data_IF_223594536182
#
_entry.id   IF_223594536182
#
_cell.length_a   1.000
_cell.length_b   1.000
_cell.length_c   1.000
_cell.angle_alpha   90.00
_cell.angle_beta   90.00
_cell.angle_gamma   90.00
#
_symmetry.space_group_name_H-M   'P 1'
#
loop_
_entity.id
_entity.type
_entity.pdbx_description
1 polymer ?
#
# COMPACT_ATOMS: atom_id res chain seq x y z
N UNK A 1 5.09 15.54 -5.58
CA UNK A 1 5.08 16.89 -6.01
C UNK A 1 5.16 17.53 -6.66
N UNK A 2 6.05 17.41 -8.06
CA UNK A 2 5.70 17.89 -8.99
C UNK A 2 4.16 17.97 -10.27
N UNK A 3 3.57 16.88 -10.00
CA UNK A 3 2.34 16.56 -10.88
C UNK A 3 1.30 17.25 -9.74
N UNK A 4 1.39 17.83 -8.53
CA UNK A 4 0.81 18.81 -7.87
C UNK A 4 0.79 19.97 -7.93
N UNK A 5 1.91 20.61 -8.27
CA UNK A 5 2.01 21.56 -8.42
C UNK A 5 1.64 22.18 -10.20
N UNK A 6 1.98 21.19 -10.91
CA UNK A 6 0.96 21.29 -12.21
C UNK A 6 -0.78 21.37 -12.15
N UNK A 7 -1.34 20.08 -11.33
CA UNK A 7 -2.33 20.48 -10.91
C UNK A 7 -2.90 21.52 -10.51
N UNK A 8 -2.23 22.25 -9.52
CA UNK A 8 -2.65 23.77 -8.73
C UNK A 8 -2.43 24.64 -9.68
N UNK A 9 -1.40 24.40 -10.66
CA UNK A 9 -1.97 25.96 -11.83
C UNK A 9 -2.47 25.78 -13.11
N UNK A 10 -2.85 24.69 -13.60
CA UNK A 10 -3.92 23.68 -14.19
C UNK A 10 -5.10 24.20 -13.89
N UNK A 11 -5.92 24.65 -12.38
CA UNK A 11 -6.62 25.07 -12.10
C UNK A 11 -6.55 26.73 -11.59
N UNK A 12 -5.30 27.36 -11.74
CA UNK A 12 -5.25 28.79 -11.23
C UNK A 12 -5.38 29.42 -10.09
N UNK A 13 -4.45 28.06 -9.06
CA UNK A 13 -4.16 28.36 -8.06
C UNK A 13 -2.66 28.79 -7.72
N UNK A 14 -2.39 29.55 -6.97
CA UNK A 14 -1.08 30.22 -6.80
C UNK A 14 -0.36 29.18 -5.40
N UNK A 15 0.46 28.41 -5.80
CA UNK A 15 1.16 27.44 -5.05
C UNK A 15 2.69 27.40 -5.60
N UNK A 16 3.24 27.36 -4.06
CA UNK A 16 4.63 27.59 -4.15
C UNK A 16 4.75 25.62 -3.56
N UNK A 17 6.20 25.44 -4.39
CA UNK A 17 6.67 24.08 -4.06
C UNK A 17 8.10 24.37 -3.43
N UNK A 18 8.47 23.74 -2.25
CA UNK A 18 9.74 23.14 -0.94
C UNK A 18 10.21 22.35 -1.54
N UNK A 19 11.60 22.30 -1.35
CA UNK A 19 12.23 20.70 -0.90
C UNK A 19 12.57 21.00 0.81
N UNK A 20 11.97 19.90 0.97
CA UNK A 20 11.56 19.18 2.97
C UNK A 20 12.65 19.62 3.34
N UNK A 21 12.65 20.01 4.81
CA UNK A 21 13.53 19.79 5.23
C UNK A 21 14.99 19.13 5.05
N UNK A 22 14.40 17.73 5.22
CA UNK A 22 15.10 16.24 4.92
C UNK A 22 16.13 16.28 3.47
N UNK A 23 15.55 17.12 2.31
CA UNK A 23 15.93 16.97 1.10
C UNK A 23 15.28 15.88 0.44
N UNK A 24 15.13 14.97 1.30
CA UNK A 24 14.16 14.06 0.22
C UNK A 24 12.67 13.93 0.27
N UNK A 25 12.20 15.22 0.46
CA UNK A 25 10.73 15.26 0.21
C UNK A 25 10.35 16.57 -0.16
N UNK A 26 9.29 16.92 -0.52
CA UNK A 26 9.03 17.99 -0.91
C UNK A 26 7.57 18.76 -0.24
N UNK A 27 7.19 19.85 -0.36
CA UNK A 27 6.04 20.52 0.35
C UNK A 27 5.31 21.32 -0.98
N UNK A 28 4.35 20.84 -0.83
CA UNK A 28 3.12 22.19 -1.67
C UNK A 28 2.48 23.26 -0.60
N UNK A 29 2.85 24.70 -0.84
CA UNK A 29 2.40 25.51 0.28
C UNK A 29 0.67 26.28 -0.73
N UNK A 30 0.08 26.28 -0.05
CA UNK A 30 -1.13 27.47 -0.87
C UNK A 30 -1.68 28.27 0.30
N UNK A 31 -0.61 29.89 -0.24
CA UNK A 31 -0.82 31.24 1.13
C UNK A 31 -2.64 31.21 0.80
N UNK A 32 -3.29 32.05 1.72
CA UNK A 32 -4.23 32.74 1.71
C UNK A 32 -4.53 33.82 2.08
N UNK A 33 -5.19 34.97 1.15
CA UNK A 33 -5.43 36.12 1.70
C UNK A 33 -5.96 36.62 2.90
N UNK A 34 -6.50 35.52 3.39
CA UNK A 34 -7.67 35.94 4.81
C UNK A 34 -7.39 34.51 5.51
N UNK A 35 -7.44 34.41 6.98
CA UNK A 35 -8.20 33.51 8.04
C UNK A 35 -8.94 32.65 7.09
N UNK A 36 -8.46 31.36 6.71
CA UNK A 36 -9.80 30.04 6.62
C UNK A 36 -9.83 29.07 7.39
N UNK A 37 -11.22 28.65 7.66
CA UNK A 37 -11.42 27.60 8.37
C UNK A 37 -10.48 26.17 7.74
N UNK A 38 -9.91 25.58 8.85
CA UNK A 38 -9.45 24.76 8.49
C UNK A 38 -10.23 23.29 8.02
N UNK A 39 -11.02 22.80 8.24
CA UNK A 39 -12.12 22.09 7.22
C UNK A 39 -12.10 22.76 5.58
N UNK A 40 -12.47 24.28 5.07
CA UNK A 40 -12.12 24.25 4.60
C UNK A 40 -11.01 24.37 3.25
N UNK A 41 -9.93 24.62 3.97
CA UNK A 41 -8.19 24.17 3.79
C UNK A 41 -8.12 23.04 3.12
N UNK A 42 -8.70 21.69 4.07
CA UNK A 42 -8.79 20.84 4.28
C UNK A 42 -9.59 20.27 2.64
N UNK A 43 -10.68 20.61 2.64
CA UNK A 43 -11.37 20.44 1.24
C UNK A 43 -10.85 20.88 0.09
N UNK A 44 -10.31 22.02 0.13
CA UNK A 44 -9.69 22.10 -1.00
C UNK A 44 -8.50 21.39 -1.44
N UNK A 45 -7.64 21.52 -0.70
CA UNK A 45 -6.24 20.71 -0.55
C UNK A 45 -6.93 18.65 -0.56
N UNK A 46 -7.72 18.42 -0.47
CA UNK A 46 -8.42 17.08 -0.62
C UNK A 46 -8.97 16.56 -1.73
N UNK A 47 -9.43 17.97 -2.34
CA UNK A 47 -10.09 18.16 -3.67
C UNK A 47 -9.26 18.06 -4.95
N UNK A 48 -7.90 18.88 -4.44
CA UNK A 48 -6.47 18.77 -5.43
C UNK A 48 -5.68 17.22 -5.46
N UNK A 49 -5.89 16.63 -4.04
CA UNK A 49 -4.74 15.69 -4.81
C UNK A 49 -5.78 14.52 -5.54
N UNK A 50 -7.12 14.68 -5.48
CA UNK A 50 -8.05 13.71 -6.01
C UNK A 50 -7.70 14.19 -7.48
N UNK A 51 -7.91 15.37 -7.49
CA UNK A 51 -7.82 16.17 -8.99
C UNK A 51 -6.53 15.51 -9.76
N UNK A 52 -5.49 15.60 -8.98
CA UNK A 52 -4.03 15.06 -9.60
C UNK A 52 -3.72 13.60 -9.53
N UNK A 53 -4.43 12.96 -8.51
CA UNK A 53 -4.55 11.13 -8.43
C UNK A 53 -5.22 10.86 -10.07
N UNK A 54 -6.25 11.62 -10.38
CA UNK A 54 -6.89 11.24 -11.45
C UNK A 54 -6.72 11.38 -12.90
N UNK A 55 -5.35 12.42 -12.59
CA UNK A 55 -4.70 12.78 -14.14
C UNK A 55 -3.39 12.21 -14.09
N UNK A 56 -2.79 11.87 -12.91
CA UNK A 56 -1.30 11.19 -12.90
C UNK A 56 -1.17 9.77 -12.56
N UNK A 57 -0.86 8.97 -13.94
CA UNK A 57 -0.88 7.22 -13.63
C UNK A 57 0.35 6.91 -12.87
N UNK A 58 1.09 7.65 -12.18
CA UNK A 58 2.72 7.34 -11.75
C UNK A 58 2.35 7.87 -10.37
N UNK A 59 1.78 8.12 -9.76
CA UNK A 59 1.58 8.53 -8.33
C UNK A 59 1.18 7.36 -7.62
N UNK A 60 2.84 6.99 -6.39
CA UNK A 60 2.70 5.99 -5.65
C UNK A 60 2.07 6.24 -4.70
N UNK A 61 1.55 5.68 -3.88
CA UNK A 61 0.60 5.85 -2.68
C UNK A 61 2.01 6.22 -1.93
N UNK A 62 2.76 5.79 -1.78
CA UNK A 62 4.22 6.39 -0.59
C UNK A 62 4.78 7.91 -1.08
N UNK A 63 4.05 8.32 -2.07
CA UNK A 63 4.47 9.60 -2.07
C UNK A 63 4.00 10.71 -1.49
N UNK A 64 2.76 10.31 -1.26
CA UNK A 64 2.05 11.44 -0.52
C UNK A 64 2.22 11.45 1.05
N UNK A 65 2.87 11.84 1.71
CA UNK A 65 2.89 12.04 3.54
C UNK A 65 1.77 12.56 4.18
N UNK A 66 1.19 13.85 3.77
CA UNK A 66 0.39 14.20 4.64
C UNK A 66 -0.68 15.76 3.95
N UNK A 67 -1.11 16.02 4.34
CA UNK A 67 -2.20 17.55 4.27
C UNK A 67 -2.27 17.70 5.29
N UNK A 68 -1.77 19.68 5.33
CA UNK A 68 -1.84 20.30 6.70
C UNK A 68 -3.18 21.13 6.43
N UNK A 69 -4.60 21.68 7.01
CA UNK A 69 -4.41 21.00 8.33
C UNK A 69 -4.66 19.75 8.32
N UNK A 70 -4.38 18.73 9.49
CA UNK A 70 -4.73 17.11 9.22
C UNK A 70 -6.63 17.27 10.48
N UNK A 71 -6.71 18.02 10.80
CA UNK A 71 -8.22 18.51 11.37
C UNK A 71 -8.53 19.48 11.04
N UNK A 72 -10.09 19.35 11.84
CA UNK A 72 -11.08 20.28 11.29
C UNK A 72 -11.17 21.16 12.42
N UNK A 73 -10.90 20.70 13.69
CA UNK A 73 -10.70 21.73 15.22
C UNK A 73 -9.86 20.90 16.05
N UNK A 74 -9.66 21.98 16.56
CA UNK A 74 -8.02 22.22 17.52
C UNK A 74 -9.40 21.70 18.92
N UNK A 75 -8.35 20.23 19.53
CA UNK A 75 -8.88 20.08 20.95
C UNK A 75 -8.29 20.96 22.16
N UNK A 76 -9.42 20.86 22.76
CA UNK A 76 -9.51 21.98 24.26
C UNK A 76 -8.20 21.87 24.78
N UNK A 77 -7.31 22.96 25.26
CA UNK A 77 -6.05 23.10 25.89
C UNK A 77 -4.72 22.30 25.05
N UNK A 78 -5.07 21.69 23.83
CA UNK A 78 -4.28 21.47 22.74
C UNK A 78 -3.10 22.11 21.72
N UNK A 79 -2.22 22.22 21.45
CA UNK A 79 -1.89 22.87 20.29
C UNK A 79 -2.44 21.87 18.89
N UNK A 80 -2.66 22.50 18.00
CA UNK A 80 -3.12 22.43 16.75
C UNK A 80 -2.01 21.53 15.77
N UNK A 81 -1.96 21.34 14.58
CA UNK A 81 -0.89 20.70 13.66
C UNK A 81 0.11 21.84 14.32
N UNK A 82 1.48 20.82 14.51
CA UNK A 82 2.91 21.85 14.03
C UNK A 82 3.58 21.32 12.78
N UNK A 83 3.57 22.45 12.17
CA UNK A 83 4.29 22.09 10.85
C UNK A 83 5.63 23.08 10.72
N UNK A 84 6.75 22.65 10.33
CA UNK A 84 7.36 23.24 9.95
C UNK A 84 7.13 24.24 8.93
N UNK A 85 8.31 25.73 9.22
CA UNK A 85 7.91 26.56 8.13
C UNK A 85 9.04 26.55 7.49
N UNK A 86 9.17 26.87 5.77
CA UNK A 86 10.10 27.11 5.38
C UNK A 86 11.23 27.79 5.37
N UNK A 87 12.18 28.12 4.75
CA UNK A 87 13.61 28.97 4.69
C UNK A 87 14.20 28.49 6.32
N UNK A 88 14.03 27.53 6.70
CA UNK A 88 14.97 27.34 8.14
C UNK A 88 16.41 27.24 7.69
N UNK A 89 17.12 28.03 8.96
CA UNK A 89 18.65 28.60 8.48
C UNK A 89 19.33 27.79 8.03
N UNK A 90 20.17 26.39 9.23
CA UNK A 90 20.41 25.16 8.72
C UNK A 90 19.86 24.19 7.46
N UNK A 91 18.56 24.09 7.72
CA UNK A 91 18.59 22.74 6.67
C UNK A 91 18.40 23.72 5.50
N UNK A 92 18.59 24.83 5.13
CA UNK A 92 18.64 25.83 4.09
C UNK A 92 20.53 25.65 3.56
N UNK A 93 21.03 25.65 4.19
CA UNK A 93 22.88 25.72 4.06
C UNK A 93 23.27 24.62 3.20
N UNK A 94 22.14 23.31 3.94
CA UNK A 94 22.28 21.99 2.63
C UNK A 94 21.46 21.77 1.86
N UNK A 95 20.53 22.90 1.43
CA UNK A 95 19.68 23.06 -0.08
C UNK A 95 18.38 22.26 0.48
N UNK A 96 18.06 22.27 1.60
CA UNK A 96 17.01 21.86 2.40
C UNK A 96 15.76 22.94 2.80
N UNK A 97 14.23 22.97 2.96
CA UNK A 97 14.19 24.43 3.46
C UNK A 97 13.69 25.24 2.27
N UNK A 98 13.84 25.27 0.82
CA UNK A 98 14.17 26.00 -0.08
C UNK A 98 13.03 25.44 -0.84
N UNK A 99 12.35 27.03 -1.56
CA UNK A 99 11.60 27.05 -2.82
C UNK A 99 12.45 26.89 -4.10
N UNK A 100 11.72 25.92 -4.93
CA UNK A 100 12.17 25.62 -6.43
C UNK A 100 10.94 25.75 -6.98
N UNK A 101 12.24 26.21 -8.60
CA UNK A 101 10.93 26.01 -9.85
C UNK A 101 10.47 24.91 -10.30
N UNK A 102 9.76 24.81 -10.97
CA UNK A 102 9.56 23.48 -12.19
C UNK A 102 10.92 22.57 -12.49
N UNK A 103 11.98 22.79 -12.60
CA UNK A 103 13.37 21.81 -12.52
C UNK A 103 13.91 22.04 -11.52
N UNK A 104 13.35 22.12 -10.43
CA UNK A 104 13.42 21.76 -8.71
C UNK A 104 14.58 22.50 -8.35
N UNK A 105 14.56 23.58 -9.40
CA UNK A 105 16.21 24.21 -9.25
C UNK A 105 15.97 25.46 -8.32
N UNK A 106 16.81 25.68 -6.93
CA UNK A 106 16.07 26.69 -6.02
C UNK A 106 16.37 28.30 -6.80
N UNK A 107 15.26 29.14 -6.18
CA UNK A 107 15.47 30.48 -6.52
C UNK A 107 16.52 31.28 -6.02
N UNK A 108 17.56 31.97 -6.40
CA UNK A 108 18.40 32.34 -6.09
C UNK A 108 18.26 33.64 -4.82
N UNK A 109 16.89 33.95 -5.13
CA UNK A 109 16.63 34.97 -3.59
C UNK A 109 15.34 34.87 -3.31
N UNK A 110 15.65 33.58 -2.44
CA UNK A 110 14.41 32.70 -1.42
C UNK A 110 13.00 33.84 -1.16
N UNK A 111 13.44 34.70 -0.54
CA UNK A 111 13.16 35.71 0.06
C UNK A 111 11.92 36.72 -0.55
N UNK A 112 12.78 37.06 -2.16
CA UNK A 112 12.16 37.91 -3.04
C UNK A 112 10.81 36.80 -3.65
N UNK A 113 11.32 35.91 -3.77
CA UNK A 113 10.10 34.39 -4.06
C UNK A 113 8.85 34.77 -3.64
N UNK A 114 9.52 34.33 -2.06
CA UNK A 114 8.31 34.40 -1.42
C UNK A 114 7.23 35.81 -1.22
N UNK A 115 8.13 36.75 -1.36
CA UNK A 115 7.20 37.82 -1.19
C UNK A 115 6.25 38.58 -2.46
N UNK A 116 6.63 37.50 -3.72
CA UNK A 116 6.02 37.72 -5.03
C UNK A 116 5.04 36.40 -5.09
N UNK A 117 4.98 35.60 -4.17
CA UNK A 117 3.82 34.42 -4.52
C UNK A 117 2.30 35.23 -3.84
N UNK A 118 1.32 35.22 -5.13
CA UNK A 118 0.02 35.94 -4.26
C UNK A 118 -1.11 35.07 -3.83
N UNK A 119 -1.11 35.36 -3.09
CA UNK A 119 -2.53 34.48 -1.88
C UNK A 119 -3.75 34.27 -2.63
N UNK A 120 -4.25 33.05 -2.48
CA UNK A 120 -5.61 32.77 -2.90
C UNK A 120 -6.57 33.33 -1.99
N UNK A 121 -7.19 34.06 -2.92
CA UNK A 121 -9.00 34.58 -1.82
C UNK A 121 -9.69 33.52 -1.44
N UNK A 122 -10.19 34.12 -0.47
CA UNK A 122 -11.27 33.23 -0.45
C UNK A 122 -12.31 32.77 -0.85
N UNK A 123 -12.66 33.66 -2.27
CA UNK A 123 -14.34 33.45 -2.82
C UNK A 123 -13.47 32.46 -3.74
N UNK A 124 -12.34 32.32 -3.77
CA UNK A 124 -12.08 31.01 -4.84
C UNK A 124 -11.95 29.71 -4.88
N UNK A 125 -11.91 29.55 -3.25
CA UNK A 125 -11.83 28.28 -2.75
C UNK A 125 -13.24 26.90 -3.30
N UNK A 126 -14.41 27.23 -3.10
CA UNK A 126 -15.37 27.12 -3.52
C UNK A 126 -15.64 25.99 -5.24
N UNK A 127 -15.45 27.98 -5.56
CA UNK A 127 -15.10 27.07 -7.27
C UNK A 127 -14.03 26.63 -7.67
N UNK A 128 -12.77 26.77 -7.06
CA UNK A 128 -11.83 25.69 -7.50
C UNK A 128 -12.14 24.18 -6.92
N UNK A 129 -12.68 24.33 -5.77
CA UNK A 129 -13.03 22.84 -5.44
C UNK A 129 -14.17 22.16 -6.37
N UNK A 130 -15.06 23.04 -6.97
CA UNK A 130 -15.79 22.70 -8.33
C UNK A 130 -15.24 22.11 -9.52
N UNK A 131 -14.55 22.90 -9.99
CA UNK A 131 -13.77 22.44 -10.95
C UNK A 131 -12.09 21.20 -10.66
N UNK A 132 -12.20 21.51 -9.45
CA UNK A 132 -11.02 20.37 -9.33
C UNK A 132 -12.14 18.83 -9.15
N UNK A 133 -13.08 18.85 -9.03
CA UNK A 133 -14.21 17.96 -8.74
C UNK A 133 -14.77 17.01 -9.72
N UNK A 134 -14.87 18.36 -10.84
CA UNK A 134 -16.13 18.19 -11.83
C UNK A 134 -17.25 18.46 -11.68
N UNK A 135 -17.67 19.45 -10.72
CA UNK A 135 -18.83 19.26 -9.85
C UNK A 135 -19.45 18.35 -9.08
N UNK A 136 -18.46 17.21 -8.75
CA UNK A 136 -19.10 16.09 -8.03
C UNK A 136 -18.48 17.00 -6.42
N UNK A 137 -19.91 16.33 -5.17
CA UNK A 137 -19.22 16.70 -4.00
C UNK A 137 -17.82 16.05 -3.59
N UNK A 138 -17.57 17.12 -2.95
CA UNK A 138 -16.35 16.83 -2.02
C UNK A 138 -15.74 15.61 -1.52
N UNK A 139 -17.14 15.06 -0.97
CA UNK A 139 -17.20 13.65 0.01
C UNK A 139 -16.45 12.96 -0.67
N UNK A 140 -16.76 12.92 -1.77
CA UNK A 140 -15.68 11.68 -3.22
C UNK A 140 -14.56 11.28 -2.54
N UNK A 141 -13.59 12.85 -2.13
CA UNK A 141 -12.09 12.79 -1.92
C UNK A 141 -11.97 12.56 -0.16
N UNK A 142 -13.42 11.86 0.53
CA UNK A 142 -13.31 11.11 1.67
C UNK A 142 -12.07 10.12 2.25
N UNK A 143 -11.72 9.45 1.42
CA UNK A 143 -10.08 8.44 1.89
C UNK A 143 -8.80 8.89 1.97
N UNK A 144 -8.45 10.34 1.90
CA UNK A 144 -7.36 10.96 2.64
C UNK A 144 -7.64 11.32 4.05
N UNK A 145 -9.00 11.76 4.13
CA UNK A 145 -9.28 12.99 5.66
C UNK A 145 -10.19 11.70 6.63
N UNK A 146 -10.61 10.25 5.94
CA UNK A 146 -11.17 9.41 7.48
C UNK A 146 -9.90 8.53 7.74
N UNK A 147 -8.91 8.29 6.70
CA UNK A 147 -7.72 7.86 7.33
C UNK A 147 -7.07 8.56 8.97
N UNK A 148 -6.93 9.83 8.58
CA UNK A 148 -6.57 10.76 9.50
C UNK A 148 -7.09 10.30 10.65
N UNK A 149 -8.88 10.07 11.09
CA UNK A 149 -9.28 9.98 12.08
C UNK A 149 -9.66 8.38 12.20
N UNK A 150 -8.92 7.85 11.86
CA UNK A 150 -9.22 6.38 11.94
C UNK A 150 -8.44 5.56 13.10
N UNK A 151 -8.96 5.10 14.09
CA UNK A 151 -7.68 4.00 14.74
C UNK A 151 -7.03 3.20 14.14
N UNK A 152 -5.76 3.03 14.33
CA UNK A 152 -4.99 1.84 13.76
C UNK A 152 -5.75 0.08 14.06
N UNK A 153 -5.77 -0.03 12.58
CA UNK A 153 -5.97 -1.49 12.55
C UNK A 153 -7.27 -1.53 12.47
N UNK A 154 -9.05 -0.73 12.33
CA UNK A 154 -9.93 -1.02 12.26
C UNK A 154 -10.06 -0.53 10.51
N UNK A 155 -10.83 -1.21 9.93
CA UNK A 155 -10.64 -0.91 8.43
C UNK A 155 -12.40 -0.34 8.31
N UNK A 156 -12.47 0.75 7.99
CA UNK A 156 -14.07 1.26 7.67
C UNK A 156 -14.07 1.06 6.47
N UNK A 157 -15.30 0.03 5.85
CA UNK A 157 -15.87 -0.12 4.44
C UNK A 157 -16.13 1.45 3.98
N UNK A 158 -15.87 1.37 2.58
CA UNK A 158 -15.80 2.82 2.21
C UNK A 158 -17.33 3.49 1.56
N UNK A 159 -17.58 4.58 2.07
CA UNK A 159 -19.17 4.59 1.18
C UNK A 159 -19.19 4.32 -0.15
N UNK A 160 -20.24 3.53 -0.78
CA UNK A 160 -20.52 3.61 -1.95
C UNK A 160 -20.65 4.45 -3.13
N UNK A 161 -19.99 5.32 -3.72
CA UNK A 161 -19.92 6.10 -4.82
C UNK A 161 -19.74 5.30 -5.84
N UNK A 162 -20.52 5.86 -7.05
CA UNK A 162 -20.32 5.74 -8.55
C UNK A 162 -19.15 6.63 -8.87
N UNK A 163 -17.67 5.39 -9.68
CA UNK A 163 -17.12 6.58 -10.47
C UNK A 163 -17.60 7.49 -11.26
N UNK A 164 -16.42 8.52 -11.47
CA UNK A 164 -17.23 9.25 -12.34
C UNK A 164 -16.10 8.73 -14.03
N UNK A 165 -17.25 8.68 -15.59
CA UNK A 165 -17.09 8.68 -16.43
C UNK A 165 -17.61 7.60 -16.94
N UNK A 166 -17.10 7.18 -18.36
CA UNK A 166 -17.71 6.29 -18.70
C UNK A 166 -16.82 4.89 -18.87
N UNK A 167 -17.77 3.94 -17.78
CA UNK A 167 -17.39 2.75 -18.02
C UNK A 167 -17.05 1.29 -19.26
N UNK A 168 -16.28 0.75 -19.47
CA UNK A 168 -16.44 -0.77 -20.28
C UNK A 168 -17.19 -1.22 -19.66
N UNK A 169 -18.24 -2.30 -20.26
CA UNK A 169 -19.02 -3.08 -19.90
C UNK A 169 -18.30 -4.71 -18.98
N UNK A 170 -17.05 -4.96 -19.44
CA UNK A 170 -16.12 -5.65 -19.15
C UNK A 170 -14.68 -5.62 -19.11
N UNK A 171 -13.95 -5.89 -17.99
CA UNK A 171 -12.73 -6.00 -17.64
C UNK A 171 -12.13 -7.34 -17.06
N UNK A 172 -10.95 -7.83 -18.22
CA UNK A 172 -10.73 -9.08 -17.84
C UNK A 172 -9.88 -8.71 -16.53
N UNK A 173 -9.70 -9.92 -15.78
CA UNK A 173 -8.67 -9.77 -14.37
C UNK A 173 -7.87 -11.17 -14.60
N UNK A 174 -6.44 -10.92 -14.77
CA UNK A 174 -5.56 -12.26 -14.60
C UNK A 174 -5.29 -12.48 -13.11
N UNK A 175 -5.38 -13.84 -12.96
CA UNK A 175 -5.34 -14.38 -11.53
C UNK A 175 -4.09 -15.51 -12.18
N UNK A 176 -2.57 -15.07 -10.70
CA UNK A 176 -1.67 -15.46 -11.38
C UNK A 176 -1.15 -15.55 -9.98
N UNK A 177 0.79 -14.74 -9.85
CA UNK A 177 1.21 -14.79 -8.89
C UNK A 177 0.34 -13.44 -7.38
N UNK A 178 0.11 -12.49 -8.48
CA UNK A 178 -0.77 -11.75 -8.13
C UNK A 178 -2.25 -11.91 -9.02
N UNK A 179 -2.62 -10.41 -9.22
CA UNK A 179 -3.83 -10.19 -9.49
C UNK A 179 -3.73 -8.73 -10.29
N UNK A 180 -3.36 -9.49 -11.97
CA UNK A 180 -2.95 -8.28 -13.15
C UNK A 180 -4.21 -7.91 -13.41
N UNK A 181 -4.59 -6.34 -13.58
CA UNK A 181 -5.19 -5.39 -14.09
C UNK A 181 -4.58 -4.48 -15.54
N UNK A 182 -5.13 -4.96 -16.50
CA UNK A 182 -4.37 -3.93 -17.71
C UNK A 182 -4.66 -2.41 -17.62
N UNK A 183 -3.83 -1.33 -17.84
CA UNK A 183 -3.92 -0.27 -17.61
C UNK A 183 -4.97 0.13 -19.07
N UNK A 184 -4.17 -0.26 -19.79
CA UNK A 184 -5.33 0.59 -21.20
C UNK A 184 -6.77 0.39 -20.97
N UNK A 185 -7.48 -0.79 -20.46
CA UNK A 185 -8.97 -1.32 -20.65
C UNK A 185 -9.09 -0.43 -18.78
N UNK A 186 -8.76 0.25 -17.69
CA UNK A 186 -8.89 0.48 -17.10
C UNK A 186 -9.03 1.72 -16.42
N UNK A 187 -10.13 2.47 -15.99
CA UNK A 187 -10.01 4.08 -15.91
C UNK A 187 -9.56 4.60 -14.87
N UNK A 188 -8.89 5.60 -14.88
CA UNK A 188 -7.58 6.07 -13.36
C UNK A 188 -8.45 6.31 -12.33
N UNK A 189 -9.84 6.58 -12.08
CA UNK A 189 -10.36 6.56 -10.85
C UNK A 189 -10.24 5.35 -10.49
N UNK A 190 -10.62 3.82 -11.07
CA UNK A 190 -10.62 2.73 -10.92
C UNK A 190 -9.29 1.71 -10.10
N UNK A 191 -8.68 2.12 -11.32
CA UNK A 191 -7.17 2.27 -11.08
C UNK A 191 -6.42 2.46 -9.57
N UNK A 192 -7.33 4.02 -9.32
CA UNK A 192 -7.00 4.50 -8.11
C UNK A 192 -7.45 3.34 -6.88
N UNK A 193 -8.65 3.64 -6.77
CA UNK A 193 -9.70 2.37 -5.99
C UNK A 193 -9.13 1.15 -5.69
N UNK A 194 -8.39 0.33 -6.58
CA UNK A 194 -7.63 -0.68 -6.89
C UNK A 194 -6.73 -1.07 -6.40
N UNK A 195 -5.62 0.45 -6.13
CA UNK A 195 -4.43 0.05 -5.15
C UNK A 195 -4.51 0.15 -4.12
N UNK A 196 -5.41 1.07 -4.07
CA UNK A 196 -6.05 1.42 -2.40
C UNK A 196 -6.81 -0.15 -1.69
N UNK A 197 -7.03 -0.85 -2.63
CA UNK A 197 -7.41 -2.07 -1.32
C UNK A 197 -6.05 -2.89 -0.86
N UNK A 198 -5.42 -2.57 -1.48
CA UNK A 198 -3.88 -3.08 -1.06
C UNK A 198 -2.92 -2.43 -0.50
N UNK A 199 -3.64 -1.26 0.36
CA UNK A 199 -2.55 -0.66 1.26
C UNK A 199 -3.01 -0.41 2.58
N UNK A 200 -2.75 -0.25 3.58
CA UNK A 200 -2.84 -0.36 4.97
C UNK A 200 -2.43 0.57 5.57
N UNK A 201 -2.40 1.28 6.67
CA UNK A 201 -2.21 1.94 7.79
C UNK A 201 -0.56 1.44 8.17
N UNK A 202 0.85 2.15 8.39
CA UNK A 202 1.84 1.34 8.80
C UNK A 202 1.64 1.28 10.55
N UNK A 203 1.48 0.27 11.03
CA UNK A 203 1.25 0.57 12.79
C UNK A 203 2.47 1.00 13.16
N UNK A 204 3.71 0.50 12.86
CA UNK A 204 4.94 1.15 13.67
C UNK A 204 4.99 2.76 13.05
N UNK A 205 4.63 3.29 12.44
CA UNK A 205 4.45 4.73 11.83
C UNK A 205 3.65 5.59 13.37
N UNK A 206 2.57 4.73 13.45
CA UNK A 206 1.26 5.44 14.47
C UNK A 206 1.64 4.97 16.19
N UNK A 207 2.28 3.82 16.11
CA UNK A 207 3.16 3.61 17.55
C UNK A 207 4.22 4.45 17.78
N UNK A 208 5.44 4.61 16.40
CA UNK A 208 6.29 5.69 16.81
C UNK A 208 5.80 7.05 17.32
N UNK A 209 4.63 7.68 16.32
CA UNK A 209 4.05 8.62 16.83
C UNK A 209 3.19 9.05 18.10
N UNK A 210 2.98 7.96 18.43
CA UNK A 210 2.23 7.73 20.03
C UNK A 210 3.22 8.11 20.66
N UNK A 211 4.24 7.71 20.17
CA UNK A 211 5.62 7.47 21.62
C UNK A 211 6.30 9.22 21.39
N UNK A 212 6.37 9.92 20.68
CA UNK A 212 6.73 10.73 20.19
C UNK A 212 8.25 10.87 19.52
N UNK A 213 8.28 9.62 18.85
CA UNK A 213 9.66 8.77 18.51
C UNK A 213 9.61 9.60 16.85
N UNK A 214 10.87 9.61 16.07
CA UNK A 214 11.13 9.88 14.85
C UNK A 214 10.30 8.82 14.04
N UNK A 215 9.84 9.29 12.96
CA UNK A 215 8.87 8.53 11.82
C UNK A 215 9.19 9.06 10.16
N UNK A 216 10.84 9.47 10.47
CA UNK A 216 10.81 10.24 9.13
C UNK A 216 11.22 9.05 7.74
N UNK A 217 11.20 8.05 8.76
CA UNK A 217 12.13 6.79 7.72
C UNK A 217 10.74 5.67 7.68
N UNK A 218 9.60 6.32 8.38
CA UNK A 218 8.96 5.07 8.23
C UNK A 218 7.38 5.80 7.65
N UNK A 219 7.43 4.93 6.41
CA UNK A 219 6.07 5.36 5.73
C UNK A 219 4.65 5.43 6.32
N UNK A 220 3.59 6.17 6.05
CA UNK A 220 2.59 6.04 7.08
C UNK A 220 2.27 5.15 6.43
N UNK A 221 1.99 4.94 5.46
CA UNK A 221 0.82 3.71 4.28
C UNK A 221 1.71 2.61 4.07
N UNK A 222 1.70 1.58 3.98
CA UNK A 222 2.17 0.80 3.39
C UNK A 222 1.22 0.17 2.14
N UNK A 223 1.87 0.53 1.10
CA UNK A 223 1.24 -0.13 -0.27
C UNK A 223 1.81 -1.34 -1.25
N UNK A 224 0.79 -2.75 -0.81
CA UNK A 224 1.70 -3.79 -1.57
C UNK A 224 1.22 -4.51 -3.16
N UNK A 225 0.39 -3.21 -3.58
CA UNK A 225 0.23 -3.20 -5.14
C UNK A 225 1.42 -2.83 -6.11
N UNK A 226 1.42 -3.48 -6.92
CA UNK A 226 3.05 -3.54 -7.63
C UNK A 226 2.08 -2.50 -9.33
N UNK A 227 2.78 -1.41 -9.77
CA UNK A 227 2.78 -0.69 -10.70
C UNK A 227 3.72 -0.77 -11.56
N UNK A 228 3.45 -1.80 -13.16
CA UNK A 228 3.71 -2.43 -13.99
C UNK A 228 3.93 -1.04 -15.11
N UNK A 229 4.66 -1.10 -16.22
CA UNK A 229 4.47 0.09 -17.48
C UNK A 229 2.87 0.09 -18.30
N UNK A 230 2.57 -1.47 -18.53
CA UNK A 230 0.82 -1.88 -18.79
C UNK A 230 -0.02 -2.33 -17.93
N UNK A 231 0.12 -2.70 -16.82
CA UNK A 231 -0.68 -3.72 -15.35
C UNK A 231 -0.48 -3.03 -14.47
N UNK A 232 -1.47 -3.16 -13.40
CA UNK A 232 -1.16 -2.70 -11.89
C UNK A 232 -1.58 -4.12 -11.47
N UNK A 233 -0.90 -4.41 -10.38
CA UNK A 233 -0.65 -6.07 -9.64
C UNK A 233 -1.00 -5.76 -8.57
N UNK A 234 -2.05 -6.52 -7.88
CA UNK A 234 -2.48 -6.65 -6.22
C UNK A 234 -2.37 -7.98 -5.90
N UNK A 235 -2.30 -8.59 -4.66
CA UNK A 235 -2.29 -9.53 -3.75
C UNK A 235 -2.98 -10.07 -4.20
N UNK A 236 -2.98 -11.73 -4.37
CA UNK A 236 -4.29 -12.45 -4.82
C UNK A 236 -5.26 -12.78 -3.65
N UNK A 237 -4.92 -12.03 -2.43
CA UNK A 237 -5.74 -11.69 -1.52
C UNK A 237 -6.84 -10.83 -1.27
N UNK A 238 -6.63 -9.87 -2.10
CA UNK A 238 -7.21 -8.80 -2.86
C UNK A 238 -8.48 -9.39 -3.76
N UNK A 239 -8.77 -10.71 -4.31
CA UNK A 239 -9.36 -11.02 -5.34
C UNK A 239 -11.05 -10.53 -4.92
N UNK A 240 -11.03 -10.95 -4.24
CA UNK A 240 -12.86 -10.63 -3.54
C UNK A 240 -12.95 -9.16 -3.53
N UNK A 241 -12.39 -8.47 -2.50
CA UNK A 241 -12.36 -7.10 -2.82
C UNK A 241 -12.27 -6.38 -4.07
N UNK A 242 -11.33 -6.70 -4.91
CA UNK A 242 -11.24 -6.19 -5.95
C UNK A 242 -12.89 -6.76 -7.17
N UNK A 243 -12.95 -8.05 -6.99
CA UNK A 243 -14.17 -8.24 -8.09
C UNK A 243 -15.40 -7.88 -7.68
N UNK A 244 -15.67 -7.08 -6.19
CA UNK A 244 -16.64 -6.80 -5.89
C UNK A 244 -16.38 -5.12 -6.42
N UNK A 245 -15.37 -4.64 -5.52
CA UNK A 245 -15.27 -2.86 -6.41
C UNK A 245 -15.71 -2.73 -7.75
N UNK A 246 -15.02 -3.92 -8.92
CA UNK A 246 -15.33 -3.85 -10.20
C UNK A 246 -16.90 -4.20 -10.58
N UNK A 247 -18.00 -4.93 -9.97
CA UNK A 247 -19.08 -5.30 -9.26
C UNK A 247 -19.91 -4.38 -9.88
N UNK A 248 -19.77 -3.60 -8.62
CA UNK A 248 -20.42 -2.40 -7.39
C UNK A 248 -20.36 -0.73 -8.83
N UNK A 249 -19.28 -1.14 -9.83
CA UNK A 249 -19.28 -0.08 -10.43
C UNK A 249 -19.91 -0.18 -12.11
N UNK A 250 -20.71 -1.66 -12.06
CA UNK A 250 -21.59 -1.73 -12.99
C UNK A 250 -20.58 -2.50 -14.18
N UNK A 251 -19.39 -2.88 -13.40
CA UNK A 251 -18.75 -3.41 -14.82
C UNK A 251 -18.21 -5.20 -14.66
N UNK A 252 -18.55 -6.11 -15.93
CA UNK A 252 -18.35 -7.25 -15.35
C UNK A 252 -16.49 -7.90 -15.10
N UNK A 253 -17.22 -8.66 -14.20
CA UNK A 253 -15.56 -9.00 -13.85
C UNK A 253 -14.69 -10.49 -14.85
N UNK A 254 -14.58 -10.23 -15.95
CA UNK A 254 -13.64 -11.99 -16.19
C UNK A 254 -12.85 -12.20 -15.68
N UNK A 255 -12.40 -13.00 -14.87
CA UNK A 255 -11.37 -13.88 -14.55
C UNK A 255 -10.86 -14.82 -15.14
N UNK A 256 -9.80 -14.43 -15.74
CA UNK A 256 -8.19 -15.28 -16.45
C UNK A 256 -7.79 -15.99 -15.32
N UNK A 257 -7.44 -17.38 -14.80
CA UNK A 257 -6.96 -18.61 -14.09
C UNK A 257 -5.49 -18.62 -14.91
N UNK A 258 -4.64 -18.40 -14.38
CA UNK A 258 -3.28 -18.15 -15.05
C UNK A 258 -1.96 -19.04 -13.76
N UNK A 259 -3.09 -19.24 -12.55
CA UNK A 259 -2.24 -19.68 -11.46
C UNK A 259 -1.48 -20.70 -12.07
N UNK A 260 -0.26 -20.99 -11.24
CA UNK A 260 0.59 -22.10 -11.31
C UNK A 260 -0.32 -23.19 -10.67
N UNK A 261 -0.22 -25.25 -10.96
CA UNK A 261 -0.90 -25.37 -10.26
C UNK A 261 -0.35 -26.35 -9.46
N UNK A 262 1.37 -26.31 -9.58
CA UNK A 262 1.90 -27.03 -8.57
C UNK A 262 2.40 -28.66 -9.43
N UNK A 263 3.30 -28.75 -9.17
CA UNK A 263 3.81 -30.25 -9.97
C UNK A 263 3.36 -31.34 -8.30
N UNK A 264 3.12 -32.46 -9.32
CA UNK A 264 2.54 -33.79 -7.67
C UNK A 264 3.39 -34.07 -7.45
N UNK A 265 3.18 -34.64 -5.72
CA UNK A 265 3.82 -34.63 -4.93
C UNK A 265 3.51 -36.20 -3.83
N UNK A 266 4.15 -37.02 -3.91
CA UNK A 266 3.55 -38.43 -3.62
C UNK A 266 3.84 -37.92 -1.66
N UNK A 267 3.34 -38.05 -0.88
CA UNK A 267 3.75 -37.40 0.71
C UNK A 267 2.46 -38.23 0.93
N UNK A 268 2.68 -38.71 2.40
CA UNK A 268 1.38 -39.80 3.22
C UNK A 268 1.65 -38.71 4.68
N UNK A 269 0.63 -38.25 5.21
CA UNK A 269 0.51 -37.95 6.49
C UNK A 269 0.96 -38.99 7.40
N UNK A 270 1.56 -38.99 8.40
CA UNK A 270 2.08 -40.31 9.33
C UNK A 270 1.49 -40.41 10.80
N UNK A 271 0.77 -38.93 11.22
CA UNK A 271 0.51 -38.64 12.29
C UNK A 271 -1.36 -39.44 12.78
N UNK A 272 -1.84 -38.78 13.62
CA UNK A 272 -3.07 -38.73 13.94
C UNK A 272 -3.27 -36.84 14.42
N UNK A 273 -4.40 -36.48 13.30
CA UNK A 273 -4.68 -35.00 13.92
C UNK A 273 -5.58 -35.24 15.33
N UNK A 274 -5.47 -33.96 16.16
CA UNK A 274 -6.45 -33.94 17.03
C UNK A 274 -7.93 -33.06 16.71
N UNK A 275 -9.30 -33.39 16.77
CA UNK A 275 -10.68 -32.69 16.01
C UNK A 275 -10.27 -30.95 15.81
N UNK A 276 -9.55 -30.44 16.99
CA UNK A 276 -8.97 -29.12 16.38
C UNK A 276 -8.05 -28.72 15.19
N UNK A 277 -7.28 -29.55 15.00
CA UNK A 277 -6.57 -29.75 14.01
C UNK A 277 -7.06 -29.93 12.87
N UNK A 278 -7.38 -31.18 12.53
CA UNK A 278 -8.94 -31.79 11.41
C UNK A 278 -9.10 -30.82 11.09
N UNK A 279 -10.26 -30.41 11.89
CA UNK A 279 -11.14 -28.63 11.25
C UNK A 279 -10.39 -27.64 10.96
N UNK A 280 -8.98 -27.51 11.07
CA UNK A 280 -8.43 -26.55 10.86
C UNK A 280 -8.06 -26.67 9.27
N UNK A 281 -7.35 -27.88 9.39
CA UNK A 281 -6.88 -28.25 8.29
C UNK A 281 -7.94 -28.65 6.92
N UNK A 282 -9.43 -29.00 7.48
CA UNK A 282 -10.48 -29.15 6.47
C UNK A 282 -10.51 -27.35 5.90
N UNK A 283 -11.36 -26.46 6.95
CA UNK A 283 -10.98 -25.32 6.70
C UNK A 283 -9.78 -24.40 5.48
N UNK A 284 -8.62 -24.72 5.59
CA UNK A 284 -7.39 -24.06 5.14
C UNK A 284 -7.74 -24.99 3.70
N UNK A 285 -7.46 -26.02 3.43
CA UNK A 285 -7.98 -26.74 2.00
C UNK A 285 -9.17 -26.24 1.35
N UNK A 286 -10.48 -25.91 1.71
CA UNK A 286 -11.45 -25.00 1.21
C UNK A 286 -10.50 -23.75 0.57
N UNK A 287 -9.79 -23.02 0.68
CA UNK A 287 -9.21 -21.77 0.33
C UNK A 287 -7.87 -21.79 -0.66
N UNK A 288 -7.74 -21.04 -1.29
CA UNK A 288 -6.56 -20.78 -2.00
C UNK A 288 -5.14 -20.21 -1.26
N UNK A 289 -5.59 -19.31 -0.34
CA UNK A 289 -5.03 -18.23 0.79
C UNK A 289 -5.77 -18.29 1.66
N UNK A 290 -5.07 -18.02 2.96
CA UNK A 290 -5.63 -17.87 4.26
C UNK A 290 -4.57 -17.66 5.33
N UNK A 291 -5.24 -17.90 7.09
CA UNK A 291 -3.96 -17.60 7.68
C UNK A 291 -4.67 -18.32 8.58
N UNK A 292 -3.63 -19.28 9.33
CA UNK A 292 -4.26 -20.03 10.44
C UNK A 292 -3.74 -19.34 11.75
N UNK A 293 -4.88 -18.85 12.41
CA UNK A 293 -4.46 -18.05 13.70
C UNK A 293 -4.94 -18.91 14.64
N UNK A 294 -3.37 -19.55 15.04
CA UNK A 294 -3.88 -20.93 16.21
C UNK A 294 -2.28 -20.59 17.65
N UNK A 295 -3.02 -21.17 18.92
CA UNK A 295 -2.14 -20.75 20.10
C UNK A 295 -0.60 -20.90 19.86
N UNK A 296 -0.07 -21.12 20.85
CA UNK A 296 1.31 -21.71 21.22
C UNK A 296 0.82 -23.00 21.28
N UNK A 297 1.54 -23.92 21.38
CA UNK A 297 1.68 -25.42 21.43
C UNK A 297 0.16 -25.72 20.78
N UNK A 298 -0.16 -25.35 20.00
CA UNK A 298 -1.34 -25.83 18.95
C UNK A 298 -0.93 -26.95 17.86
N UNK A 299 0.12 -26.90 17.69
CA UNK A 299 0.68 -27.99 16.78
C UNK A 299 0.49 -27.60 15.16
N UNK A 300 1.12 -26.38 15.27
CA UNK A 300 0.84 -25.67 14.05
C UNK A 300 1.85 -26.38 12.70
N UNK A 301 3.08 -26.91 13.04
CA UNK A 301 3.42 -27.91 11.85
C UNK A 301 3.00 -29.06 11.65
N UNK A 302 2.75 -29.55 12.59
CA UNK A 302 1.54 -31.15 12.46
C UNK A 302 0.65 -30.55 11.39
N UNK A 303 -0.07 -29.59 12.22
CA UNK A 303 -1.20 -29.37 11.14
C UNK A 303 -0.79 -29.07 9.21
N UNK A 304 0.39 -28.53 9.28
CA UNK A 304 1.24 -28.38 7.71
C UNK A 304 1.22 -28.74 7.07
N UNK A 305 2.32 -29.89 7.54
CA UNK A 305 2.41 -31.17 7.32
C UNK A 305 1.01 -31.86 6.62
N UNK A 306 -0.15 -32.13 7.61
CA UNK A 306 -1.15 -32.85 7.44
C UNK A 306 -1.92 -31.89 6.32
N UNK A 307 -1.81 -30.82 6.22
CA UNK A 307 -2.16 -29.58 4.55
C UNK A 307 -1.29 -30.08 3.48
N UNK A 308 -0.02 -29.87 4.05
CA UNK A 308 1.21 -30.43 2.58
C UNK A 308 1.13 -32.14 1.86
N UNK A 309 0.64 -32.68 2.41
CA UNK A 309 0.37 -34.64 2.20
C UNK A 309 -1.59 -34.52 1.63
N UNK A 310 -2.20 -33.65 1.94
CA UNK A 310 -3.40 -33.33 1.31
C UNK A 310 -3.51 -32.71 0.43
N UNK A 311 -2.79 -31.83 0.18
CA UNK A 311 -2.58 -31.15 -1.26
C UNK A 311 -2.01 -32.00 -2.65
N UNK A 312 -1.25 -32.77 -1.94
CA UNK A 312 -0.23 -33.34 -2.39
C UNK A 312 0.23 -32.68 -3.74
N UNK A 313 0.94 -31.51 -3.92
CA UNK A 313 1.49 -30.97 -4.33
C UNK A 313 3.17 -30.20 -4.19
N UNK A 314 4.35 -29.69 -5.03
CA UNK A 314 5.52 -29.31 -4.35
C UNK A 314 5.08 -28.05 -3.89
N UNK A 315 6.19 -27.73 -2.42
CA UNK A 315 5.93 -27.14 -1.58
C UNK A 315 6.94 -26.23 -1.24
N UNK A 316 6.69 -24.65 -1.06
CA UNK A 316 7.79 -24.04 -0.64
C UNK A 316 7.23 -23.29 1.23
N UNK A 317 8.09 -24.23 1.74
CA UNK A 317 7.96 -23.48 3.68
C UNK A 317 9.25 -22.31 3.87
N UNK A 318 8.02 -21.24 3.84
CA UNK A 318 9.23 -19.77 3.98
C UNK A 318 9.06 -19.68 5.57
N UNK A 319 10.59 -19.39 6.41
CA UNK A 319 10.83 -19.23 7.45
C UNK A 319 11.82 -18.08 8.01
N UNK A 320 11.97 -17.55 9.17
CA UNK A 320 12.59 -16.22 9.15
C UNK A 320 13.76 -16.27 9.89
N UNK A 321 13.93 -17.54 10.65
CA UNK A 321 15.26 -18.13 11.43
C UNK A 321 15.55 -19.31 10.44
N UNK A 322 16.99 -19.49 11.10
CA UNK A 322 17.79 -21.11 10.73
C UNK A 322 17.37 -22.37 11.70
N UNK A 323 17.15 -21.96 13.12
CA UNK A 323 16.66 -23.06 14.14
C UNK A 323 15.21 -23.21 13.74
N UNK A 324 14.40 -22.63 12.89
CA UNK A 324 13.36 -22.94 12.83
C UNK A 324 13.51 -23.87 11.38
N UNK A 325 14.48 -23.35 10.39
CA UNK A 325 14.66 -24.51 9.39
C UNK A 325 14.89 -25.71 9.83
N UNK A 326 15.73 -26.29 10.67
CA UNK A 326 15.59 -27.23 11.50
C UNK A 326 14.75 -27.89 12.23
N UNK A 327 13.92 -27.38 12.92
CA UNK A 327 12.97 -27.74 13.61
C UNK A 327 11.97 -28.37 12.68
N UNK A 328 11.36 -27.36 11.68
CA UNK A 328 10.67 -27.56 10.60
C UNK A 328 11.30 -29.34 9.63
N UNK A 329 12.49 -28.98 9.32
CA UNK A 329 13.10 -30.24 8.71
C UNK A 329 12.97 -31.50 9.48
N UNK A 330 12.95 -31.65 10.99
CA UNK A 330 12.90 -32.58 11.62
C UNK A 330 11.49 -33.06 11.82
N UNK A 331 10.77 -31.85 12.34
CA UNK A 331 8.85 -32.27 12.20
C UNK A 331 8.57 -32.87 10.92
N UNK A 332 8.55 -32.22 9.40
CA UNK A 332 8.72 -32.79 8.31
C UNK A 332 8.82 -34.31 8.28
N UNK A 333 10.25 -34.71 8.42
CA UNK A 333 10.50 -36.18 8.60
C UNK A 333 9.65 -37.16 9.49
N UNK A 334 9.53 -36.52 10.69
CA UNK A 334 8.59 -37.61 11.65
C UNK A 334 7.24 -37.34 11.50
N UNK A 335 6.58 -36.66 10.55
CA UNK A 335 4.89 -36.40 10.22
C UNK A 335 4.69 -36.89 8.35
N UNK A 336 5.61 -36.86 8.30
CA UNK A 336 5.51 -37.18 6.54
C UNK A 336 6.30 -38.46 5.75
N UNK A 337 5.82 -39.14 5.63
CA UNK A 337 6.31 -40.57 4.95
C UNK A 337 7.11 -39.82 3.47
N UNK A 338 8.26 -39.41 3.77
CA UNK A 338 9.40 -39.07 2.52
C UNK A 338 10.33 -39.88 1.78
N UNK A 339 10.15 -40.28 0.65
CA UNK A 339 11.18 -40.98 0.05
C UNK A 339 12.36 -39.76 0.26
N UNK A 340 13.68 -41.08 0.01
CA UNK A 340 15.05 -40.08 -0.24
C UNK A 340 15.05 -38.95 -1.07
N UNK A 341 15.76 -37.61 -0.64
CA UNK A 341 15.75 -36.28 -1.75
C UNK A 341 14.77 -35.74 -2.16
N UNK A 342 13.38 -36.06 -1.26
CA UNK A 342 12.30 -35.52 -1.03
C UNK A 342 12.55 -33.79 -0.40
N UNK A 343 13.29 -33.83 0.67
CA UNK A 343 13.24 -32.81 1.26
C UNK A 343 14.38 -31.95 1.17
N UNK A 344 14.37 -30.55 1.03
CA UNK A 344 15.97 -29.58 0.73
C UNK A 344 15.70 -28.62 1.16
N UNK A 345 16.67 -27.96 1.39
CA UNK A 345 16.87 -26.82 2.44
C UNK A 345 17.46 -25.43 1.82
N UNK A 346 16.94 -24.28 2.11
CA UNK A 346 17.82 -23.14 1.94
C UNK A 346 18.06 -22.58 2.81
N UNK A 347 19.40 -22.51 3.45
CA UNK A 347 19.30 -21.67 4.29
C UNK A 347 20.92 -21.70 5.54
N UNK A 348 21.68 -20.61 6.22
CA UNK A 348 22.18 -21.40 6.73
C UNK A 348 23.64 -21.77 6.05
N UNK A 349 23.97 -20.80 5.16
CA UNK A 349 25.10 -21.12 4.06
C UNK A 349 25.09 -22.24 3.49
N UNK A 350 24.35 -22.44 3.57
CA UNK A 350 23.75 -23.64 2.03
C UNK A 350 22.25 -23.62 1.78
N UNK A 351 22.43 -24.49 0.09
CA UNK A 351 21.22 -24.11 -0.74
C UNK A 351 21.21 -25.54 -0.95
N UNK A 352 20.23 -26.20 -0.81
CA UNK A 352 20.16 -27.72 -1.91
C UNK A 352 18.70 -27.93 -1.96
N UNK A 353 17.99 -27.17 -2.63
CA UNK A 353 16.69 -27.41 -2.95
C UNK A 353 16.26 -28.84 -3.73
N UNK A 354 14.83 -29.18 -3.68
CA UNK A 354 14.55 -30.68 -4.61
C UNK A 354 13.58 -30.22 -5.29
N UNK A 355 12.59 -29.09 -5.73
CA UNK A 355 11.70 -28.40 -5.80
C UNK A 355 10.40 -29.01 -5.78
N UNK A 356 10.79 -30.08 -4.35
CA UNK A 356 9.32 -31.03 -4.17
C UNK A 356 8.96 -30.05 -3.03
N UNK A 357 9.55 -30.61 -1.80
CA UNK A 357 9.33 -29.95 -0.22
C UNK A 357 10.58 -29.21 -0.03
N UNK A 358 10.77 -28.03 0.00
CA UNK A 358 12.10 -26.97 0.36
C UNK A 358 11.54 -26.23 1.49
N UNK A 359 12.53 -26.17 2.13
CA UNK A 359 11.81 -25.18 3.75
C UNK A 359 13.33 -24.29 3.24
N UNK A 360 13.05 -22.23 3.40
CA UNK A 360 14.11 -21.86 3.23
C UNK A 360 13.74 -20.93 4.55
N UNK A 361 15.31 -19.96 5.01
CA UNK A 361 14.92 -18.96 4.82
C UNK A 361 14.73 -17.59 4.40
N UNK A 362 13.74 -16.94 4.39
CA UNK A 362 13.67 -15.74 3.58
C UNK A 362 14.32 -14.65 3.32
N UNK A 363 15.65 -14.73 4.34
CA UNK A 363 16.65 -14.10 4.00
C UNK A 363 17.42 -14.56 2.99
N UNK A 364 17.59 -15.76 3.10
CA UNK A 364 18.60 -16.50 1.89
C UNK A 364 18.12 -16.47 0.56
N UNK A 365 16.90 -16.26 0.46
CA UNK A 365 16.08 -16.18 -0.88
C UNK A 365 16.03 -14.89 -1.67
N UNK A 366 16.74 -13.90 -0.97
CA UNK A 366 17.49 -12.02 -1.47
C UNK A 366 18.21 -11.93 -1.25
N UNK A 367 18.98 -11.85 -2.59
CA UNK A 367 20.19 -11.23 -2.68
C UNK A 367 20.22 -9.66 -3.03
N UNK A 368 20.76 -8.82 -3.16
CA UNK A 368 20.54 -6.96 -3.28
C UNK A 368 19.39 -6.66 -3.83
N UNK A 369 18.51 -7.18 -2.77
CA UNK A 369 16.53 -6.65 -3.37
C UNK A 369 15.89 -7.56 -4.46
N UNK A 370 17.13 -8.88 -4.92
CA UNK A 370 15.67 -9.65 -6.32
C UNK A 370 15.69 -10.73 -5.32
N UNK A 371 15.05 -11.43 -5.99
CA UNK A 371 14.15 -12.65 -5.23
C UNK A 371 15.24 -14.03 -6.02
N UNK A 372 16.16 -14.39 -5.37
CA UNK A 372 16.77 -15.88 -6.04
C UNK A 372 15.85 -16.82 -7.17
N UNK A 373 16.82 -16.92 -8.36
CA UNK A 373 15.67 -17.88 -9.39
C UNK A 373 15.74 -19.60 -8.85
N UNK A 374 16.15 -19.46 -7.88
CA UNK A 374 16.45 -20.95 -6.94
C UNK A 374 14.64 -21.74 -6.99
N UNK A 375 13.72 -20.22 -6.35
CA UNK A 375 12.26 -20.99 -6.25
C UNK A 375 11.46 -20.46 -7.68
#
# INVERSE_FOLDING_TARGET
AHAFIQSCRGLGIPAALEISRSGNGAHVWVFFAAKVAARDARRLGTALISHTCARTRQLKLTSYDRLFPNQDTRPKGGFGNLIALPLQKLPRESGGSVFVDDALQPYADQWGFLASVQPMALHDIEPTILRATGGSHPLDVTFLTEEDQQEPGKRTTPAKQALPGPMRASLTVTLANLLYFDKASLPQALANRLIRLAAFQNPEFYKAQAMRLSVWDEPRVIGCAENFPSHIALPRGCLDAASDLVRENGIRCELRDERFSGEPLEARFAGTLRPDQEAAVAAMLRHDTGILCAPTAFGKTVTAAALIARRSVNTLVLVHRTELLKQWQEQLHAFLNLGKGVLGTIGGGKAKPTGRIDIAVMQSLFRQGEASQIV
#
